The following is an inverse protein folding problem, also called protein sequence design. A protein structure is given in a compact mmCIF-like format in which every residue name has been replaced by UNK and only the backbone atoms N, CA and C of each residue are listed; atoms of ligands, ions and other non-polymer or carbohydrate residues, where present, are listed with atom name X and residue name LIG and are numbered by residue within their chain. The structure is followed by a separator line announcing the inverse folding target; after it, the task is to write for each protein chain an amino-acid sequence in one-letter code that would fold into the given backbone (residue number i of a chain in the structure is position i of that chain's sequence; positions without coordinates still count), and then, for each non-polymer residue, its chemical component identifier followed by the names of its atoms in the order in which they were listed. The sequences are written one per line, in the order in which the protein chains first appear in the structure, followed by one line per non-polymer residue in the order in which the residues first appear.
data_IF_226321412929
#
_entry.id   IF_226321412929
#
_cell.length_a   1.000
_cell.length_b   1.000
_cell.length_c   1.000
_cell.angle_alpha   90.00
_cell.angle_beta   90.00
_cell.angle_gamma   90.00
#
_symmetry.space_group_name_H-M   'P 1'
#
loop_
_entity.id
_entity.type
_entity.pdbx_description
1 polymer ?
#
# COMPACT_ATOMS: atom_id res chain seq x y z
N UNK A 1 29.91 14.74 30.71
CA UNK A 1 28.90 14.65 29.74
C UNK A 1 27.86 14.32 30.49
N UNK A 2 26.62 15.12 30.87
CA UNK A 2 25.60 15.29 30.82
C UNK A 2 24.26 14.30 30.51
N UNK A 3 24.79 13.44 30.91
CA UNK A 3 23.00 12.52 30.59
C UNK A 3 21.84 12.78 30.42
N UNK A 4 21.81 13.54 29.59
CA UNK A 4 19.99 14.09 29.84
C UNK A 4 19.36 13.00 30.28
N UNK A 5 18.37 12.96 31.33
CA UNK A 5 17.88 11.81 31.58
C UNK A 5 16.17 11.87 30.78
N UNK A 6 16.11 10.79 30.30
CA UNK A 6 14.79 10.69 29.54
C UNK A 6 13.60 11.01 30.23
N UNK A 7 12.76 11.86 30.47
CA UNK A 7 11.55 12.02 31.47
C UNK A 7 10.18 12.26 30.45
N UNK A 8 9.47 10.80 30.91
CA UNK A 8 8.12 11.14 30.37
C UNK A 8 7.13 11.62 31.05
N UNK A 9 6.06 12.66 30.99
CA UNK A 9 4.87 12.55 31.79
C UNK A 9 3.50 11.68 31.53
N UNK A 10 4.18 10.76 32.61
CA UNK A 10 2.87 9.63 32.37
C UNK A 10 1.62 10.32 32.58
N UNK A 11 1.17 10.51 33.85
CA UNK A 11 0.00 11.27 34.00
C UNK A 11 -0.69 11.69 33.36
N UNK A 12 -0.24 12.63 32.15
CA UNK A 12 -0.73 13.53 30.92
C UNK A 12 -0.71 12.52 29.97
N UNK A 13 -0.36 11.26 30.05
CA UNK A 13 0.03 10.64 28.61
C UNK A 13 -1.61 9.81 28.71
N UNK A 14 -2.00 9.34 30.19
CA UNK A 14 -3.13 8.31 30.28
C UNK A 14 -4.27 9.11 30.48
N UNK A 15 -3.99 10.51 30.93
CA UNK A 15 -5.28 11.22 31.17
C UNK A 15 -5.80 11.18 29.61
N UNK A 16 -4.53 11.71 28.44
CA UNK A 16 -5.27 11.88 27.10
C UNK A 16 -5.52 10.75 26.40
N UNK A 17 -4.88 9.15 26.92
CA UNK A 17 -5.04 8.08 26.27
C UNK A 17 -7.02 7.40 26.68
N UNK A 18 -7.38 8.33 28.13
CA UNK A 18 -8.61 8.24 28.54
C UNK A 18 -9.68 8.60 27.22
N UNK A 19 -9.13 10.11 27.45
CA UNK A 19 -10.16 11.22 26.55
C UNK A 19 -10.10 10.82 25.21
N UNK A 20 -9.40 10.06 24.75
CA UNK A 20 -9.07 9.75 22.94
C UNK A 20 -9.63 8.47 22.47
N UNK A 21 -10.15 7.57 23.37
CA UNK A 21 -10.42 6.27 23.09
C UNK A 21 -10.95 5.86 21.72
N UNK A 22 -12.30 6.44 21.23
CA UNK A 22 -12.70 6.59 20.50
C UNK A 22 -12.08 6.88 19.10
N UNK A 23 -10.64 7.81 19.31
CA UNK A 23 -9.86 8.51 17.91
C UNK A 23 -9.05 7.01 17.13
N UNK A 24 -8.97 6.09 17.43
CA UNK A 24 -8.57 4.31 17.61
C UNK A 24 -7.11 4.88 17.86
N UNK A 25 -5.88 4.26 17.08
CA UNK A 25 -4.66 4.07 17.57
C UNK A 25 -3.72 5.63 16.99
N UNK A 26 -4.60 6.92 16.61
CA UNK A 26 -4.15 7.82 16.28
C UNK A 26 -3.61 8.87 17.47
N UNK A 27 -2.74 9.00 18.01
CA UNK A 27 -1.80 10.16 19.17
C UNK A 27 -1.57 11.35 18.10
N UNK A 28 -1.86 12.35 18.78
CA UNK A 28 -1.30 13.75 19.11
C UNK A 28 0.17 13.67 18.55
N UNK A 29 0.83 12.86 19.09
CA UNK A 29 2.21 12.75 17.81
C UNK A 29 2.54 12.34 17.03
N UNK A 30 1.27 12.06 16.40
CA UNK A 30 1.43 11.07 14.98
C UNK A 30 2.01 11.95 14.16
N UNK A 31 2.35 13.35 14.08
CA UNK A 31 3.84 13.95 13.40
C UNK A 31 3.48 14.24 11.56
N UNK A 32 1.94 13.73 11.13
CA UNK A 32 1.52 13.87 9.65
C UNK A 32 0.42 14.02 9.61
N UNK A 33 -0.13 15.06 8.53
CA UNK A 33 -1.74 15.28 8.06
C UNK A 33 -2.16 14.11 7.66
N UNK A 34 -3.10 13.15 8.78
CA UNK A 34 -4.33 11.92 8.28
C UNK A 34 -4.49 11.79 7.20
N UNK A 35 -5.30 12.76 7.12
CA UNK A 35 -5.75 12.48 5.74
C UNK A 35 -5.42 12.52 4.61
N UNK A 36 -4.11 13.69 4.39
CA UNK A 36 -3.48 13.45 3.20
C UNK A 36 -2.67 11.91 3.56
N UNK A 37 -1.84 11.19 4.50
CA UNK A 37 -1.38 10.13 4.55
C UNK A 37 -2.86 9.00 3.78
N UNK A 38 -4.31 8.71 4.52
CA UNK A 38 -5.07 8.30 3.94
C UNK A 38 -5.38 8.24 2.65
N UNK A 39 -5.19 9.63 1.94
CA UNK A 39 -5.33 9.67 0.68
C UNK A 39 -4.19 8.83 -0.16
N UNK A 40 -3.02 9.07 -0.16
CA UNK A 40 -1.86 8.28 -0.50
C UNK A 40 -2.65 6.97 -0.27
N UNK A 41 -2.60 6.32 0.59
CA UNK A 41 -2.54 4.75 1.07
C UNK A 41 -4.20 4.30 -0.55
N UNK A 42 -5.27 5.42 0.15
CA UNK A 42 -6.37 5.03 -1.18
C UNK A 42 -5.43 4.89 -2.80
N UNK A 43 -4.54 6.00 -2.87
CA UNK A 43 -4.15 5.41 -4.40
C UNK A 43 -2.78 4.03 -4.47
N UNK A 44 -2.17 3.72 -3.46
CA UNK A 44 -1.80 2.47 -2.79
C UNK A 44 -2.84 1.28 -3.14
N UNK A 45 -3.88 1.51 -2.54
CA UNK A 45 -4.61 0.39 -2.25
C UNK A 45 -5.07 -0.03 -3.87
N UNK A 46 -5.32 0.96 -4.85
CA UNK A 46 -6.04 0.93 -6.07
C UNK A 46 -4.87 0.52 -6.51
N UNK A 47 -3.76 0.82 -6.91
CA UNK A 47 -2.77 0.31 -7.47
C UNK A 47 -2.35 -1.18 -6.89
N UNK A 48 -2.58 -1.39 -5.64
CA UNK A 48 -2.71 -3.01 -5.74
C UNK A 48 -3.62 -3.42 -6.21
N UNK A 49 -4.56 -3.05 -6.34
CA UNK A 49 -6.05 -4.13 -6.35
C UNK A 49 -5.96 -3.81 -8.33
N UNK A 50 -5.29 -3.26 -8.92
CA UNK A 50 -5.16 -2.87 -10.35
C UNK A 50 -4.11 -3.79 -10.86
N UNK A 51 -2.89 -3.93 -10.12
CA UNK A 51 -2.18 -5.04 -10.54
C UNK A 51 -2.60 -6.35 -9.87
N UNK A 52 -2.90 -6.77 -8.62
CA UNK A 52 -3.56 -8.27 -8.98
C UNK A 52 -4.69 -8.75 -9.91
N UNK A 53 -5.11 -7.55 -10.42
CA UNK A 53 -6.23 -7.87 -11.41
C UNK A 53 -5.43 -8.08 -12.66
N UNK A 54 -4.65 -7.53 -13.12
CA UNK A 54 -3.98 -7.60 -14.31
C UNK A 54 -2.99 -9.28 -14.34
N UNK A 55 -2.55 -8.98 -12.97
CA UNK A 55 -1.25 -10.36 -12.87
C UNK A 55 -2.50 -11.75 -12.98
N UNK A 56 -3.56 -11.87 -12.53
CA UNK A 56 -4.49 -12.79 -12.57
C UNK A 56 -5.14 -12.85 -14.44
N UNK A 57 -5.35 -11.61 -15.01
CA UNK A 57 -5.38 -11.43 -16.39
C UNK A 57 -4.44 -12.19 -17.22
N UNK A 58 -3.10 -12.21 -16.83
CA UNK A 58 -2.05 -12.28 -17.61
C UNK A 58 -1.69 -14.03 -17.14
N UNK A 59 -2.14 -14.24 -15.63
CA UNK A 59 -2.00 -16.15 -15.41
C UNK A 59 -3.14 -16.36 -16.38
N UNK A 60 -4.31 -16.21 -16.42
CA UNK A 60 -5.54 -17.09 -17.56
C UNK A 60 -5.30 -16.59 -19.16
N UNK A 61 -4.16 -15.50 -19.31
CA UNK A 61 -4.18 -15.26 -20.89
C UNK A 61 -2.52 -16.01 -21.24
N UNK A 62 -2.04 -16.49 -19.91
CA UNK A 62 -1.01 -17.18 -20.67
C UNK A 62 -1.11 -18.69 -21.16
N UNK A 63 -0.67 -19.17 -22.15
CA UNK A 63 -0.71 -20.23 -23.41
C UNK A 63 0.64 -20.59 -23.69
N UNK A 64 0.50 -21.40 -24.37
CA UNK A 64 1.64 -22.05 -24.69
C UNK A 64 2.78 -22.96 -23.61
N UNK A 65 3.68 -23.58 -23.80
CA UNK A 65 4.92 -24.25 -23.49
C UNK A 65 4.88 -23.29 -22.46
N UNK A 66 6.02 -22.18 -23.04
CA UNK A 66 6.49 -21.36 -22.12
C UNK A 66 5.16 -20.40 -21.39
N UNK A 67 4.26 -20.33 -21.53
CA UNK A 67 3.21 -19.83 -20.81
C UNK A 67 2.94 -20.51 -19.58
N UNK A 68 2.46 -22.07 -19.25
CA UNK A 68 2.39 -22.46 -18.38
C UNK A 68 3.72 -22.81 -17.51
N UNK A 69 4.84 -22.33 -17.75
CA UNK A 69 6.01 -21.99 -16.80
C UNK A 69 6.05 -20.57 -16.09
N UNK A 70 5.45 -19.98 -16.78
CA UNK A 70 5.37 -18.23 -15.83
C UNK A 70 4.14 -18.08 -15.57
N UNK A 71 3.24 -18.81 -15.55
CA UNK A 71 1.94 -18.96 -15.00
C UNK A 71 1.92 -18.93 -13.79
N UNK A 72 2.47 -19.66 -13.10
CA UNK A 72 3.05 -19.75 -11.20
C UNK A 72 3.90 -18.45 -10.81
N UNK A 73 4.21 -17.32 -11.69
CA UNK A 73 4.65 -16.37 -11.45
C UNK A 73 4.02 -15.33 -10.86
N UNK A 74 2.81 -15.24 -12.39
CA UNK A 74 1.82 -14.45 -12.14
C UNK A 74 0.99 -14.83 -11.34
N UNK A 75 0.63 -15.59 -11.02
CA UNK A 75 -0.50 -16.35 -9.74
C UNK A 75 0.26 -15.63 -8.59
N UNK A 76 1.53 -15.76 -8.23
CA UNK A 76 2.26 -15.91 -6.73
C UNK A 76 1.80 -13.58 -6.89
N UNK A 77 2.77 -13.38 -7.95
CA UNK A 77 2.33 -11.75 -7.58
C UNK A 77 1.61 -11.90 -7.74
N UNK A 78 -0.26 -12.02 -8.27
CA UNK A 78 -1.32 -11.87 -7.50
C UNK A 78 -1.53 -11.96 -6.26
N UNK A 79 -0.99 -12.82 -5.48
CA UNK A 79 -1.03 -13.10 -4.33
C UNK A 79 -0.66 -12.03 -3.58
N UNK A 80 0.65 -11.65 -3.70
CA UNK A 80 1.56 -10.77 -3.29
C UNK A 80 0.55 -9.23 -2.96
N UNK A 81 0.09 -8.93 -4.37
CA UNK A 81 -0.35 -7.60 -4.35
C UNK A 81 -1.66 -7.79 -3.71
N UNK A 82 -2.21 -8.63 -3.56
CA UNK A 82 -3.53 -8.42 -2.60
C UNK A 82 -2.85 -9.11 -1.17
N UNK A 83 -2.56 -9.78 -0.98
CA UNK A 83 -1.68 -9.64 0.34
C UNK A 83 -1.13 -8.11 1.09
N UNK A 84 -0.19 -7.57 -0.03
CA UNK A 84 -0.06 -6.13 0.36
C UNK A 84 -0.86 -5.10 0.31
N UNK A 85 -2.34 -5.28 -0.70
CA UNK A 85 -3.43 -4.54 -0.78
C UNK A 85 -4.36 -4.72 0.95
N UNK A 86 -4.32 -5.81 1.36
CA UNK A 86 -5.41 -6.40 2.38
C UNK A 86 -4.46 -5.64 3.97
N UNK A 87 -3.29 -5.36 3.86
CA UNK A 87 -2.55 -4.60 4.95
C UNK A 87 -2.81 -3.36 4.73
N UNK A 88 -2.75 -2.69 3.87
CA UNK A 88 -2.66 -0.82 3.40
C UNK A 88 -4.27 -0.75 3.79
N UNK A 89 -5.53 -1.52 3.33
CA UNK A 89 -6.76 -1.66 3.69
C UNK A 89 -7.01 -1.42 5.38
N UNK A 90 -6.51 -2.61 5.60
CA UNK A 90 -5.97 -2.20 7.55
C UNK A 90 -5.75 -0.93 8.09
N UNK A 91 -4.21 -0.75 7.43
CA UNK A 91 -3.78 0.32 7.83
C UNK A 91 -4.75 2.00 7.54
N UNK A 92 -5.57 1.86 6.05
CA UNK A 92 -6.74 2.96 6.35
C UNK A 92 -7.36 3.07 7.32
N UNK A 93 -8.27 1.69 7.67
CA UNK A 93 -9.09 1.49 9.05
C UNK A 93 -8.40 1.95 10.07
N UNK A 94 -7.01 1.64 10.44
CA UNK A 94 -6.31 2.02 11.04
C UNK A 94 -6.31 3.79 11.78
N UNK A 95 -6.16 4.49 10.87
CA UNK A 95 -6.07 5.78 10.71
C UNK A 95 -7.52 6.20 10.35
N UNK A 96 -8.90 5.42 10.90
CA UNK A 96 -9.90 5.91 10.76
C UNK A 96 -10.34 6.52 10.06
N UNK A 97 -10.33 5.88 8.41
CA UNK A 97 -10.93 6.05 7.56
C UNK A 97 -11.60 5.12 6.85
N UNK A 98 -12.20 4.94 5.88
CA UNK A 98 -12.78 3.24 4.77
C UNK A 98 -11.94 2.97 4.04
N UNK A 99 -11.46 1.99 3.80
CA UNK A 99 -10.96 1.48 2.78
C UNK A 99 -12.06 1.57 1.39
N UNK A 100 -11.62 2.07 0.67
CA UNK A 100 -12.18 2.24 -1.10
C UNK A 100 -11.64 1.28 -1.93
N UNK A 101 -12.75 0.19 -1.84
CA UNK A 101 -12.25 -1.06 -3.08
C UNK A 101 -13.37 -0.47 -4.12
N UNK A 102 -14.03 0.75 -4.62
CA UNK A 102 -15.34 0.76 -5.41
C UNK A 102 -14.35 0.73 -6.76
N UNK A 103 -14.98 -0.23 -7.33
CA UNK A 103 -13.99 -0.43 -8.76
C UNK A 103 -14.46 0.34 -10.12
N UNK A 104 -14.70 1.05 -9.86
CA UNK A 104 -15.59 2.18 -10.71
C UNK A 104 -14.55 3.42 -10.53
N UNK A 105 -13.96 3.07 -9.20
CA UNK A 105 -13.01 4.40 -9.19
C UNK A 105 -11.43 3.98 -9.30
N UNK A 106 -11.26 2.69 -9.15
CA UNK A 106 -9.69 2.30 -8.92
C UNK A 106 -8.80 2.64 -10.14
N UNK A 107 -9.29 2.70 -11.36
CA UNK A 107 -8.18 3.21 -12.21
C UNK A 107 -7.86 4.76 -12.34
N UNK A 108 -8.79 5.36 -11.71
CA UNK A 108 -8.55 7.01 -11.71
C UNK A 108 -7.89 7.25 -10.41
N UNK A 109 -7.67 6.02 -9.38
CA UNK A 109 -6.56 6.26 -8.67
C UNK A 109 -5.31 5.80 -8.16
N UNK A 110 -4.87 4.55 -9.29
CA UNK A 110 -4.48 3.33 -9.37
C UNK A 110 -2.51 4.48 -9.74
N UNK A 111 -1.52 4.55 -9.19
CA UNK A 111 -0.53 4.53 -9.72
C UNK A 111 -0.09 3.86 -11.38
N UNK A 112 -0.46 2.51 -11.23
CA UNK A 112 -0.51 1.70 -12.50
C UNK A 112 -1.49 1.31 -13.65
N UNK A 113 -1.27 1.23 -14.28
CA UNK A 113 -2.78 0.93 -15.26
C UNK A 113 -2.92 -0.52 -15.32
N UNK A 114 -4.12 -0.74 -15.30
CA UNK A 114 -4.42 -2.02 -15.99
C UNK A 114 -4.31 -2.55 -17.74
N UNK A 115 -3.29 -2.53 -17.96
CA UNK A 115 -2.95 -2.38 -19.21
C UNK A 115 -2.80 -4.08 -19.36
N UNK A 116 -3.28 -4.88 -20.27
CA UNK A 116 -3.32 -6.90 -20.74
C UNK A 116 -2.37 -6.85 -21.96
N UNK A 117 -1.19 -7.85 -22.05
CA UNK A 117 -0.15 -7.96 -22.74
C UNK A 117 -0.60 -8.50 -24.17
N UNK A 118 -0.87 -8.86 -25.73
CA UNK A 118 -1.00 -9.38 -26.14
C UNK A 118 -0.56 -10.60 -26.75
N UNK A 119 0.60 -10.81 -26.23
CA UNK A 119 1.50 -11.84 -26.08
C UNK A 119 1.98 -12.13 -24.88
N UNK A 120 2.83 -13.29 -24.78
CA UNK A 120 3.62 -13.29 -23.51
C UNK A 120 4.92 -12.03 -22.93
N UNK A 121 5.26 -12.13 -24.01
CA UNK A 121 6.72 -11.18 -24.18
C UNK A 121 5.52 -9.93 -23.64
N UNK A 122 4.62 -9.27 -24.14
CA UNK A 122 3.58 -8.13 -23.70
C UNK A 122 3.31 -7.99 -22.50
N UNK A 123 2.56 -9.05 -21.93
CA UNK A 123 2.36 -9.70 -20.59
C UNK A 123 3.56 -9.17 -19.59
N UNK A 124 4.87 -10.01 -19.84
CA UNK A 124 5.84 -9.48 -19.16
C UNK A 124 6.41 -8.07 -19.24
N UNK A 125 6.57 -7.31 -20.31
CA UNK A 125 6.52 -5.75 -20.32
C UNK A 125 5.89 -5.01 -19.61
N UNK A 126 4.17 -5.62 -19.73
CA UNK A 126 3.38 -4.41 -19.05
C UNK A 126 3.42 -4.61 -17.53
N UNK A 127 3.84 -6.16 -17.19
CA UNK A 127 4.66 -6.29 -15.42
C UNK A 127 5.52 -5.47 -15.02
N UNK A 128 6.50 -5.71 -16.00
CA UNK A 128 7.90 -4.92 -15.49
C UNK A 128 7.73 -3.48 -15.53
N UNK A 129 7.03 -2.48 -16.23
CA UNK A 129 6.44 -1.24 -16.17
C UNK A 129 5.47 -0.86 -15.23
N UNK A 130 4.94 -1.73 -14.76
CA UNK A 130 3.96 -1.58 -13.38
C UNK A 130 4.84 -1.27 -12.24
N UNK A 131 5.81 -2.52 -12.48
CA UNK A 131 6.65 -2.44 -10.55
C UNK A 131 7.44 -1.56 -11.17
N UNK A 132 7.88 -1.28 -12.03
CA UNK A 132 9.17 0.15 -11.97
C UNK A 132 8.06 1.38 -11.70
N UNK A 133 6.73 1.44 -11.85
CA UNK A 133 6.27 2.60 -11.65
C UNK A 133 5.89 2.52 -9.93
N UNK A 134 5.51 1.07 -9.46
CA UNK A 134 5.51 1.02 -8.29
C UNK A 134 6.16 1.20 -7.34
N UNK A 135 7.78 0.76 -7.64
CA UNK A 135 9.30 0.95 -6.35
C UNK A 135 9.19 2.05 -6.88
N UNK A 136 9.30 3.01 -7.87
CA UNK A 136 9.31 4.58 -8.14
C UNK A 136 8.35 5.30 -6.70
N UNK A 137 7.21 4.65 -7.14
CA UNK A 137 6.06 5.40 -6.18
C UNK A 137 6.01 5.36 -4.88
N UNK A 138 6.29 4.70 -4.08
CA UNK A 138 6.51 3.73 -3.21
C UNK A 138 8.34 4.25 -2.25
N UNK A 139 8.79 4.36 -2.75
CA UNK A 139 10.08 4.78 -2.52
C UNK A 139 9.99 6.24 -2.14
N UNK A 140 9.30 6.81 -3.02
CA UNK A 140 8.83 8.51 -2.77
C UNK A 140 8.02 8.40 -1.09
N UNK A 141 7.14 7.40 -1.42
CA UNK A 141 6.10 7.79 0.01
C UNK A 141 7.02 7.18 1.42
N UNK A 142 7.90 6.39 1.15
CA UNK A 142 9.15 6.11 2.21
C UNK A 142 9.51 7.42 2.47
N UNK A 143 10.16 8.00 1.80
CA UNK A 143 11.02 9.32 2.32
C UNK A 143 9.59 10.09 2.61
N UNK A 144 8.49 10.44 1.92
CA UNK A 144 7.68 11.29 2.39
C UNK A 144 7.45 11.30 3.73
N UNK A 145 7.35 10.18 4.48
CA UNK A 145 6.72 9.35 5.70
C UNK A 145 7.83 9.91 6.73
N UNK A 146 9.42 9.54 6.38
CA UNK A 146 10.26 9.42 6.95
C UNK A 146 9.64 9.01 8.60
N UNK A 147 10.33 9.34 9.51
CA UNK A 147 10.38 9.02 10.89
C UNK A 147 9.01 9.35 11.60
N UNK A 148 7.88 10.25 10.74
CA UNK A 148 6.39 10.61 11.20
C UNK A 148 5.30 9.79 11.24
N UNK A 149 5.63 8.50 10.37
CA UNK A 149 4.71 7.77 10.34
C UNK A 149 5.71 5.90 10.17
N UNK A 150 6.17 5.36 10.91
CA UNK A 150 7.45 4.31 10.37
C UNK A 150 6.21 3.12 10.90
N UNK A 151 4.95 3.19 10.94
CA UNK A 151 4.27 2.30 10.60
C UNK A 151 3.96 1.78 9.06
N UNK A 152 3.69 2.90 8.68
CA UNK A 152 3.12 3.14 7.22
C UNK A 152 4.48 2.76 6.15
N UNK A 153 5.31 3.59 7.01
CA UNK A 153 6.55 3.09 5.77
C UNK A 153 7.24 2.02 5.94
N UNK A 154 7.49 1.54 6.78
CA UNK A 154 7.48 -0.13 7.13
C UNK A 154 6.62 -0.99 5.89
N UNK A 155 5.08 -0.72 5.41
CA UNK A 155 4.57 -1.82 5.01
C UNK A 155 5.09 -1.34 3.07
N UNK A 156 5.28 -0.34 2.71
CA UNK A 156 5.42 0.45 1.72
C UNK A 156 6.99 -0.15 0.88
#
# INVERSE_FOLDING_TARGET
MTTESFRIDLEKIRDRARKHMDAGPLTPSYGKDVDRVVQVLQEVLATEIVCELRYRAHYYAAKGLHGEIVKSEFLEHASEEREHGERIAERIDQLGAIPNFDPATLSERAHAQYQVGGSLADMLREDLVAERVAVQTYTEIVRWLGDADPTTRRMM
#
